data_IF_729146864768
#
_entry.id   IF_729146864768
#
_cell.length_a   1.000
_cell.length_b   1.000
_cell.length_c   1.000
_cell.angle_alpha   90.00
_cell.angle_beta   90.00
_cell.angle_gamma   90.00
#
_symmetry.space_group_name_H-M   'P 1'
#
loop_
_entity.id
_entity.type
_entity.pdbx_description
1 polymer ?
#
# COMPACT_ATOMS: atom_id res chain seq x y z
N UNK A 1 8.31 40.56 -26.80
CA UNK A 1 6.89 39.48 -26.67
C UNK A 1 7.31 38.58 -25.61
N UNK A 2 7.01 38.77 -24.42
CA UNK A 2 7.43 38.16 -23.35
C UNK A 2 5.43 37.57 -22.77
N UNK A 3 6.10 36.03 -23.43
CA UNK A 3 4.82 35.56 -23.14
C UNK A 3 4.64 34.93 -21.71
N UNK A 4 3.94 35.84 -20.82
CA UNK A 4 3.32 35.16 -19.34
C UNK A 4 2.76 34.02 -19.70
N UNK A 5 3.13 32.74 -19.43
CA UNK A 5 2.62 32.00 -18.72
C UNK A 5 1.77 31.62 -17.35
N UNK A 6 1.04 32.15 -17.26
CA UNK A 6 0.71 32.66 -15.68
C UNK A 6 -0.35 31.35 -16.02
N UNK A 7 0.24 30.24 -15.84
CA UNK A 7 -0.47 28.62 -15.28
C UNK A 7 -0.12 28.77 -14.01
N UNK A 8 -1.79 28.94 -13.11
CA UNK A 8 -1.60 28.82 -11.95
C UNK A 8 -1.44 27.05 -11.97
N UNK A 9 -0.80 26.28 -11.29
CA UNK A 9 -0.65 24.85 -10.80
C UNK A 9 -1.96 24.72 -9.94
N UNK A 10 -2.57 24.13 -10.19
CA UNK A 10 -3.88 23.78 -9.28
C UNK A 10 -3.27 22.79 -8.51
N UNK A 11 -3.10 22.97 -6.70
CA UNK A 11 -2.59 21.93 -6.54
C UNK A 11 -3.59 20.62 -6.24
N UNK A 12 -2.90 19.70 -6.80
CA UNK A 12 -3.10 18.39 -7.35
C UNK A 12 -3.68 17.38 -6.05
N UNK A 13 -4.91 17.68 -5.56
CA UNK A 13 -5.26 17.36 -4.29
C UNK A 13 -5.37 15.59 -4.47
N UNK A 14 -5.60 15.15 -5.51
CA UNK A 14 -5.17 13.58 -5.86
C UNK A 14 -3.46 13.32 -5.73
N UNK A 15 -2.55 14.19 -5.68
CA UNK A 15 -1.47 13.58 -5.54
C UNK A 15 -0.99 14.00 -3.88
N UNK A 16 -2.16 14.80 -3.41
CA UNK A 16 -1.96 14.97 -1.85
C UNK A 16 -2.10 13.63 -1.07
N UNK A 17 -3.59 13.80 -1.01
CA UNK A 17 -4.07 12.29 -0.92
C UNK A 17 -3.07 10.84 -0.80
N UNK A 18 -2.88 10.75 -2.03
CA UNK A 18 -1.86 9.30 -2.59
C UNK A 18 -0.62 9.91 -1.68
N UNK A 19 0.03 11.07 -1.02
CA UNK A 19 1.23 11.13 -0.42
C UNK A 19 0.44 10.39 0.82
N UNK A 20 -0.18 11.18 1.01
CA UNK A 20 -1.01 11.43 2.76
C UNK A 20 -1.07 9.31 3.18
N UNK A 21 -2.06 8.70 1.94
CA UNK A 21 -1.84 7.59 2.08
C UNK A 21 -0.81 6.62 2.06
N UNK A 22 0.27 6.88 1.27
CA UNK A 22 2.01 6.66 1.48
C UNK A 22 2.18 6.39 3.33
N UNK A 23 2.07 7.47 3.69
CA UNK A 23 2.31 7.96 4.91
C UNK A 23 1.60 7.12 5.85
N UNK A 24 0.63 6.65 6.04
CA UNK A 24 -0.48 6.14 6.50
C UNK A 24 0.43 4.33 6.82
N UNK A 25 0.40 3.91 5.37
CA UNK A 25 0.50 2.68 5.21
C UNK A 25 1.71 2.59 6.17
N UNK A 26 2.83 3.57 6.02
CA UNK A 26 4.13 2.92 6.34
C UNK A 26 4.61 3.09 7.77
N UNK A 27 3.40 4.18 8.42
CA UNK A 27 3.27 4.21 10.11
C UNK A 27 2.87 2.82 10.76
N UNK A 28 2.00 2.60 9.82
CA UNK A 28 1.25 1.17 10.31
C UNK A 28 1.88 -0.38 10.20
N UNK A 29 2.83 -0.17 9.13
CA UNK A 29 4.16 -1.15 9.15
C UNK A 29 4.97 -1.07 10.10
N UNK A 30 5.63 0.32 10.13
CA UNK A 30 6.36 0.24 11.66
C UNK A 30 5.96 -0.01 12.87
N UNK A 31 4.48 -0.07 13.26
CA UNK A 31 4.16 -0.49 14.31
C UNK A 31 3.56 -2.05 14.28
N UNK A 32 3.20 -2.59 13.01
CA UNK A 32 3.10 -4.01 12.85
C UNK A 32 4.26 -4.70 13.10
N UNK A 33 5.09 -3.99 12.52
CA UNK A 33 6.66 -4.90 12.61
C UNK A 33 7.19 -4.67 14.28
N UNK A 34 7.00 -3.89 14.45
CA UNK A 34 7.52 -3.33 16.21
C UNK A 34 6.86 -4.60 16.99
N UNK A 35 5.57 -4.49 16.67
CA UNK A 35 4.39 -5.08 17.71
C UNK A 35 4.74 -6.64 16.80
N UNK A 36 4.90 -7.62 15.52
CA UNK A 36 5.45 -8.67 15.44
C UNK A 36 6.75 -9.12 16.32
N UNK A 37 7.83 -8.24 16.34
CA UNK A 37 9.38 -8.25 16.63
C UNK A 37 8.96 -8.06 18.31
N UNK A 38 8.22 -7.69 19.39
CA UNK A 38 8.05 -8.00 20.41
C UNK A 38 7.45 -9.45 21.13
N UNK A 39 6.17 -10.17 20.42
CA UNK A 39 5.65 -10.84 20.01
C UNK A 39 6.31 -12.18 19.87
N UNK A 40 7.19 -11.76 18.96
CA UNK A 40 8.09 -12.46 17.85
C UNK A 40 7.06 -13.71 17.65
N UNK A 41 6.48 -13.19 16.74
CA UNK A 41 4.83 -13.92 16.16
C UNK A 41 4.89 -13.19 14.94
N UNK A 42 5.57 -13.27 13.99
CA UNK A 42 4.68 -12.20 12.93
C UNK A 42 3.58 -12.35 11.69
N UNK A 43 3.47 -14.10 12.06
CA UNK A 43 2.25 -14.49 11.74
C UNK A 43 1.14 -14.09 11.83
N UNK A 44 0.66 -14.43 13.41
CA UNK A 44 -0.49 -13.88 14.22
C UNK A 44 -0.85 -12.43 14.06
N UNK A 45 0.33 -11.56 14.14
CA UNK A 45 0.25 -9.69 14.02
C UNK A 45 -0.36 -9.97 12.38
N UNK A 46 0.29 -10.96 11.49
CA UNK A 46 -0.11 -10.83 9.90
C UNK A 46 -1.36 -11.10 9.71
N UNK A 47 -1.84 -12.11 10.64
CA UNK A 47 -3.27 -12.54 10.03
C UNK A 47 -4.63 -11.20 10.67
N UNK A 48 -3.89 -10.86 12.48
CA UNK A 48 -4.49 -9.89 12.50
C UNK A 48 -4.85 -8.58 12.13
N UNK A 49 -3.89 -7.81 11.54
CA UNK A 49 -3.91 -7.17 10.31
C UNK A 49 -4.78 -7.82 9.21
N UNK A 50 -4.64 -8.43 8.37
CA UNK A 50 -5.57 -9.05 7.52
C UNK A 50 -6.92 -9.11 7.68
N UNK A 51 -6.96 -9.53 8.68
CA UNK A 51 -8.51 -10.05 9.21
C UNK A 51 -8.89 -8.06 9.38
N UNK A 52 -8.24 -7.37 9.94
CA UNK A 52 -9.20 -5.86 10.43
C UNK A 52 -9.42 -5.35 8.86
N UNK A 53 -8.26 -5.58 8.01
CA UNK A 53 -8.16 -5.11 6.34
C UNK A 53 -9.50 -5.33 5.88
N UNK A 54 -9.59 -6.82 5.71
CA UNK A 54 -10.67 -7.87 4.92
C UNK A 54 -12.45 -7.27 5.41
N UNK A 55 -12.48 -7.20 6.77
CA UNK A 55 -13.76 -6.22 7.39
C UNK A 55 -14.00 -5.02 7.06
N UNK A 56 -13.12 -4.28 7.19
CA UNK A 56 -13.32 -2.74 6.93
C UNK A 56 -13.19 -2.66 5.87
N UNK A 57 -12.38 -3.34 4.45
CA UNK A 57 -12.39 -2.96 2.71
C UNK A 57 -13.91 -3.55 2.77
N UNK A 58 -14.28 -4.55 3.09
CA UNK A 58 -15.96 -5.54 2.56
C UNK A 58 -16.92 -4.22 2.90
N UNK A 59 -17.04 -3.76 4.08
CA UNK A 59 -17.69 -2.74 4.26
C UNK A 59 -17.93 -1.26 4.08
N UNK A 60 -16.39 -0.94 3.25
CA UNK A 60 -16.07 0.14 2.38
C UNK A 60 -16.76 -0.08 1.06
N UNK A 61 -16.02 -1.00 -0.02
CA UNK A 61 -15.99 -1.00 -1.18
C UNK A 61 -16.74 -2.49 -1.96
N UNK A 62 -17.20 -3.01 -0.60
CA UNK A 62 -18.06 -4.56 -1.03
C UNK A 62 -16.78 -5.76 -1.22
N UNK A 63 -17.84 -6.69 -1.30
CA UNK A 63 -16.75 -7.96 -0.89
C UNK A 63 -16.08 -8.38 -1.96
N UNK A 64 -16.30 -8.30 -3.61
CA UNK A 64 -15.86 -8.49 -4.75
C UNK A 64 -14.33 -7.74 -4.85
N UNK A 65 -15.04 -6.19 -4.70
CA UNK A 65 -13.65 -4.99 -4.90
C UNK A 65 -12.67 -5.40 -3.73
N UNK A 66 -12.79 -6.19 -2.48
CA UNK A 66 -12.31 -6.35 -1.29
C UNK A 66 -11.22 -7.52 -2.17
N UNK A 67 -11.92 -8.82 -2.21
CA UNK A 67 -11.07 -9.67 -3.15
C UNK A 67 -10.15 -9.29 -3.99
N UNK A 68 -10.31 -8.52 -5.05
CA UNK A 68 -9.70 -7.92 -6.09
C UNK A 68 -8.52 -6.79 -5.60
N UNK A 69 -8.44 -6.48 -4.82
CA UNK A 69 -7.65 -5.81 -3.86
C UNK A 69 -6.29 -6.49 -4.00
N UNK A 70 -6.90 -7.89 -2.57
CA UNK A 70 -6.13 -8.25 -2.06
C UNK A 70 -5.54 -9.34 -3.02
N UNK A 71 -6.02 -9.47 -4.68
CA UNK A 71 -5.41 -10.56 -5.46
C UNK A 71 -4.45 -9.36 -6.12
N UNK A 72 -4.91 -8.42 -6.09
CA UNK A 72 -3.62 -7.42 -6.50
C UNK A 72 -2.53 -7.07 -6.12
N UNK A 73 -2.73 -7.14 -4.68
CA UNK A 73 -1.24 -6.79 -3.65
C UNK A 73 -0.52 -8.04 -4.04
N UNK A 74 -1.38 -9.25 -3.62
CA UNK A 74 0.07 -10.48 -4.34
C UNK A 74 0.32 -10.42 -5.37
N UNK A 75 -0.23 -10.42 -6.25
CA UNK A 75 0.54 -10.13 -7.67
C UNK A 75 1.68 -8.98 -7.96
N UNK A 76 1.46 -7.85 -7.26
CA UNK A 76 2.11 -7.21 -7.15
C UNK A 76 3.47 -7.22 -6.37
N UNK A 77 3.29 -8.12 -5.28
CA UNK A 77 4.62 -8.65 -4.44
C UNK A 77 4.71 -9.77 -5.04
N UNK A 78 4.15 -10.82 -5.81
CA UNK A 78 5.19 -11.89 -6.83
C UNK A 78 5.77 -11.44 -8.40
N UNK A 79 5.36 -10.28 -8.28
CA UNK A 79 5.98 -9.27 -9.54
C UNK A 79 7.66 -8.64 -9.39
N UNK A 80 7.46 -8.03 -8.07
CA UNK A 80 8.63 -7.77 -7.23
C UNK A 80 9.34 -8.70 -6.74
N UNK A 81 9.34 -9.64 -6.51
CA UNK A 81 9.86 -10.77 -6.05
C UNK A 81 10.72 -11.49 -7.79
N UNK A 82 9.62 -11.87 -8.42
CA UNK A 82 10.12 -12.06 -9.62
C UNK A 82 11.07 -11.03 -10.84
N UNK A 83 11.34 -9.38 -10.23
CA UNK A 83 11.87 -8.54 -10.37
C UNK A 83 13.14 -8.65 -9.74
N UNK A 84 13.25 -8.75 -8.61
CA UNK A 84 14.52 -9.16 -8.15
C UNK A 84 15.19 -10.67 -8.17
N UNK A 85 14.80 -11.44 -8.86
CA UNK A 85 15.29 -12.96 -9.29
C UNK A 85 15.83 -12.33 -10.80
N UNK A 86 15.99 -12.01 -11.19
CA UNK A 86 16.32 -11.28 -12.52
C UNK A 86 18.07 -10.74 -12.75
N UNK A 87 18.22 -10.47 -11.40
CA UNK A 87 19.36 -9.77 -10.71
C UNK A 87 20.52 -11.06 -10.63
N UNK A 88 20.17 -11.77 -10.88
CA UNK A 88 20.73 -13.21 -10.99
C UNK A 88 21.16 -14.36 -12.43
N UNK A 89 21.05 -13.37 -13.65
CA UNK A 89 21.26 -13.90 -14.69
C UNK A 89 22.69 -13.11 -14.81
N UNK A 90 23.81 -13.97 -14.49
CA UNK A 90 25.18 -13.20 -14.96
C UNK A 90 25.10 -13.88 -16.66
#
# INVERSE_FOLDING_TARGET
>A
MEKLNNVIKFPCLLTKKKQEMVKIRDDIEIILSKYALDKNDLWAVSLAAGRFASINLEKFDGRDNTMNFFRDCIETQKKFELSRDSSNIS
#
